data_IF_886721345535
#
_entry.id   IF_886721345535
#
_cell.length_a   1.000
_cell.length_b   1.000
_cell.length_c   1.000
_cell.angle_alpha   90.00
_cell.angle_beta   90.00
_cell.angle_gamma   90.00
#
_symmetry.space_group_name_H-M   'P 1'
#
loop_
_entity.id
_entity.type
_entity.pdbx_description
1 polymer ?
#
# COMPACT_ATOMS: atom_id res chain seq x y z
N UNK A 1 -18.52 -2.89 -11.52
CA UNK A 1 -18.46 -2.06 -10.61
C UNK A 1 -18.07 -0.74 -11.20
N UNK A 2 -18.47 0.41 -10.10
CA UNK A 2 -17.80 1.69 -10.75
C UNK A 2 -16.68 1.89 -10.02
N UNK A 3 -15.82 2.92 -11.27
CA UNK A 3 -14.51 2.92 -11.32
C UNK A 3 -14.21 3.58 -9.61
N UNK A 4 -13.03 3.29 -8.66
CA UNK A 4 -12.90 4.15 -7.83
C UNK A 4 -12.28 5.71 -7.65
N UNK A 5 -12.08 6.06 -8.61
CA UNK A 5 -11.90 7.43 -9.00
C UNK A 5 -13.48 8.46 -8.50
N UNK A 6 -14.41 7.42 -9.36
CA UNK A 6 -15.93 7.84 -9.12
C UNK A 6 -16.48 7.80 -7.94
N UNK A 7 -16.35 6.84 -7.15
CA UNK A 7 -16.60 6.39 -5.09
C UNK A 7 -16.04 7.10 -5.14
N UNK A 8 -14.89 8.25 -4.78
CA UNK A 8 -13.92 8.75 -3.97
C UNK A 8 -14.76 10.02 -4.39
N UNK A 9 -15.37 10.53 -5.59
CA UNK A 9 -15.85 11.87 -5.33
C UNK A 9 -17.34 11.92 -4.65
N UNK A 10 -17.91 10.39 -4.05
CA UNK A 10 -19.27 10.92 -3.93
C UNK A 10 -19.36 10.56 -2.20
N UNK A 11 -18.88 11.16 -1.52
CA UNK A 11 -18.65 10.48 0.25
C UNK A 11 -19.84 9.70 0.43
N UNK A 12 -20.85 10.32 0.33
CA UNK A 12 -22.23 9.79 0.35
C UNK A 12 -22.91 8.91 0.17
N UNK A 13 -22.20 8.01 -0.82
CA UNK A 13 -22.33 7.00 -1.42
C UNK A 13 -21.08 5.61 -1.07
N UNK A 14 -19.68 6.39 -0.71
CA UNK A 14 -18.56 5.76 -0.23
C UNK A 14 -18.97 5.48 1.03
N UNK A 15 -19.39 6.18 1.72
CA UNK A 15 -19.43 5.68 3.20
C UNK A 15 -20.64 4.17 3.34
N UNK A 16 -21.58 4.18 2.42
CA UNK A 16 -22.50 3.27 2.67
C UNK A 16 -22.04 1.71 2.15
N UNK A 17 -20.55 1.87 1.30
CA UNK A 17 -20.05 0.36 0.75
C UNK A 17 -19.68 0.20 2.05
N UNK A 18 -19.75 -1.50 1.76
CA UNK A 18 -18.86 -2.29 2.99
C UNK A 18 -17.18 -2.30 2.36
N UNK A 19 -16.53 -2.10 3.55
CA UNK A 19 -15.08 -1.89 3.52
C UNK A 19 -14.12 -2.63 4.15
N UNK A 20 -13.11 -3.53 4.63
CA UNK A 20 -12.35 -4.20 5.55
C UNK A 20 -12.22 -3.13 6.42
N UNK A 21 -11.81 -1.80 6.46
CA UNK A 21 -11.73 -1.26 7.32
C UNK A 21 -12.26 -0.83 8.92
N UNK A 22 -13.75 -0.44 7.47
CA UNK A 22 -15.00 -0.38 8.69
C UNK A 22 -15.24 -1.57 9.24
N UNK A 23 -15.17 -2.51 8.68
CA UNK A 23 -15.35 -4.14 8.97
C UNK A 23 -14.77 -4.36 10.10
N UNK A 24 -13.50 -4.19 9.93
CA UNK A 24 -12.35 -4.72 10.98
C UNK A 24 -12.47 -3.59 12.41
N UNK A 25 -12.46 -2.47 12.05
CA UNK A 25 -12.70 -1.45 13.21
C UNK A 25 -13.83 -1.80 13.80
N UNK A 26 -15.24 -1.93 13.20
CA UNK A 26 -16.40 -2.99 14.54
C UNK A 26 -15.75 -3.87 15.03
N UNK A 27 -14.75 -5.05 14.77
CA UNK A 27 -14.86 -5.77 15.56
C UNK A 27 -13.71 -5.70 16.23
N UNK A 28 -12.75 -4.34 16.76
CA UNK A 28 -12.28 -3.76 17.87
C UNK A 28 -10.79 -3.78 17.22
N UNK A 29 -10.80 -4.16 15.77
CA UNK A 29 -9.67 -3.54 15.66
C UNK A 29 -8.81 -1.85 14.99
N UNK A 30 -8.02 -1.74 15.76
CA UNK A 30 -6.61 -0.27 15.20
C UNK A 30 -6.13 -0.21 14.02
N UNK A 31 -7.41 0.73 13.06
CA UNK A 31 -7.10 0.53 11.82
C UNK A 31 -6.51 1.63 10.96
N UNK A 32 -5.39 1.03 10.34
CA UNK A 32 -4.20 2.59 9.87
C UNK A 32 -3.83 1.98 8.13
N UNK A 33 -3.64 3.50 7.54
CA UNK A 33 -3.48 3.39 5.99
C UNK A 33 -1.94 3.75 6.23
N UNK A 34 -1.22 3.40 5.52
CA UNK A 34 0.36 3.86 5.08
C UNK A 34 0.27 4.13 3.58
N UNK A 35 0.77 5.49 3.23
CA UNK A 35 0.94 5.72 1.86
C UNK A 35 2.39 6.67 1.92
N UNK A 36 3.33 6.31 0.63
CA UNK A 36 4.31 7.78 0.37
C UNK A 36 4.21 8.60 0.00
N UNK A 37 2.95 8.67 -0.84
CA UNK A 37 2.65 9.94 -1.46
C UNK A 37 1.76 11.04 -0.84
N UNK A 38 1.16 11.79 -1.94
CA UNK A 38 0.21 13.00 -1.41
C UNK A 38 -1.09 12.14 -0.96
N UNK A 39 -1.63 12.03 0.45
CA UNK A 39 -2.84 11.51 0.11
C UNK A 39 -4.49 12.45 -0.10
N UNK A 40 -3.70 13.20 -0.11
CA UNK A 40 -5.19 14.64 -0.96
C UNK A 40 -5.54 14.41 -2.46
N UNK A 41 -4.43 13.59 -2.88
CA UNK A 41 -4.44 13.40 -4.14
C UNK A 41 -6.23 12.26 -4.22
N UNK A 42 -6.96 13.08 -5.55
CA UNK A 42 -8.05 12.39 -5.75
C UNK A 42 -8.94 12.08 -4.47
N UNK A 43 -9.22 13.16 -3.45
CA UNK A 43 -9.41 12.80 -2.31
C UNK A 43 -9.94 11.90 -1.89
N UNK A 44 -8.17 10.96 -1.93
CA UNK A 44 -8.16 9.75 -1.12
C UNK A 44 -7.98 9.66 0.39
N UNK A 45 -7.55 10.96 1.31
CA UNK A 45 -7.72 11.15 2.61
C UNK A 45 -9.31 11.27 3.00
N UNK A 46 -10.21 11.87 2.18
CA UNK A 46 -10.99 11.67 2.64
C UNK A 46 -12.35 10.51 2.41
N UNK A 47 -11.97 9.65 1.17
CA UNK A 47 -12.25 8.22 1.75
C UNK A 47 -11.70 7.31 2.27
N UNK A 48 -10.80 7.29 2.34
CA UNK A 48 -9.86 6.17 3.76
C UNK A 48 -10.54 6.48 5.14
N UNK A 49 -10.90 7.99 5.54
CA UNK A 49 -11.15 8.18 6.98
C UNK A 49 -12.94 7.85 6.71
N UNK A 50 -13.61 8.23 5.57
CA UNK A 50 -14.71 7.75 5.67
C UNK A 50 -14.87 6.36 5.06
N UNK A 51 -13.71 5.75 5.46
CA UNK A 51 -13.92 3.74 4.96
C UNK A 51 -13.58 3.12 6.08
N UNK A 52 -13.43 3.82 7.28
CA UNK A 52 -12.91 3.55 8.45
C UNK A 52 -11.67 3.35 9.11
N UNK A 53 -10.65 3.85 8.19
CA UNK A 53 -9.51 4.27 8.59
C UNK A 53 -9.22 5.43 9.78
N UNK A 54 -8.65 5.29 11.08
CA UNK A 54 -8.24 5.82 12.49
C UNK A 54 -6.90 6.73 11.84
N UNK A 55 -5.88 6.10 11.39
CA UNK A 55 -4.81 6.53 11.59
C UNK A 55 -4.20 6.82 9.42
N UNK A 56 -3.83 7.82 9.25
CA UNK A 56 -3.38 7.67 8.07
C UNK A 56 -2.12 8.47 8.34
N UNK A 57 -0.99 7.67 7.97
CA UNK A 57 0.63 8.14 7.66
C UNK A 57 0.89 8.23 5.60
N UNK A 58 0.85 9.45 5.42
CA UNK A 58 1.17 10.19 3.86
C UNK A 58 2.72 10.54 3.99
N UNK A 59 3.40 10.90 2.99
CA UNK A 59 4.36 11.83 2.71
C UNK A 59 4.59 12.79 4.24
N UNK A 60 3.74 13.41 4.24
CA UNK A 60 3.31 14.59 4.99
C UNK A 60 4.13 14.19 6.38
N UNK A 61 4.07 12.96 6.84
CA UNK A 61 4.39 12.79 8.05
C UNK A 61 6.09 12.01 8.12
N UNK A 62 7.03 12.11 6.94
CA UNK A 62 8.28 11.87 6.52
C UNK A 62 8.81 13.22 6.17
N UNK A 63 10.37 13.09 6.38
CA UNK A 63 11.26 14.60 6.33
C UNK A 63 11.48 15.23 5.04
N UNK A 64 11.61 16.43 4.78
CA UNK A 64 11.79 16.64 3.41
C UNK A 64 12.49 16.45 2.51
N UNK A 65 14.18 15.53 2.74
CA UNK A 65 14.75 15.17 2.46
C UNK A 65 14.19 13.68 1.49
N UNK A 66 13.09 12.80 2.22
CA UNK A 66 12.75 11.68 1.79
C UNK A 66 11.48 11.73 0.91
N UNK A 67 10.67 12.84 1.24
CA UNK A 67 9.65 13.17 0.48
C UNK A 67 9.87 13.78 -1.10
N UNK A 68 11.20 14.21 -1.08
CA UNK A 68 12.09 14.76 -2.33
C UNK A 68 12.51 13.83 -3.25
N UNK A 69 12.37 12.70 -3.05
CA UNK A 69 13.43 11.77 -3.79
C UNK A 69 12.70 11.53 -4.65
N UNK A 70 11.23 11.24 -5.07
CA UNK A 70 10.55 10.97 -6.50
C UNK A 70 9.21 12.62 -6.32
N UNK A 71 9.33 12.41 -7.71
CA UNK A 71 8.05 12.82 -8.37
C UNK A 71 6.67 12.91 -7.23
N UNK A 72 6.55 11.68 -7.01
CA UNK A 72 5.12 11.40 -5.87
C UNK A 72 5.35 11.24 -4.47
N UNK A 73 6.59 10.76 -4.40
CA UNK A 73 6.97 11.28 -2.32
C UNK A 73 7.96 10.33 -2.47
N UNK A 74 7.96 9.58 -1.05
CA UNK A 74 8.69 9.06 -0.62
C UNK A 74 8.78 7.62 -0.77
N UNK A 75 9.70 6.83 -1.38
CA UNK A 75 10.00 5.43 -2.02
C UNK A 75 9.78 4.36 -0.97
N UNK A 76 9.77 3.12 -1.39
CA UNK A 76 9.01 1.93 -1.07
C UNK A 76 10.15 1.22 0.52
N UNK A 77 11.88 1.75 0.23
CA UNK A 77 12.52 1.52 0.63
C UNK A 77 12.61 1.94 1.95
N UNK A 78 12.02 3.21 2.18
CA UNK A 78 11.91 4.23 3.12
C UNK A 78 10.35 3.86 3.65
N UNK A 79 9.24 3.74 3.49
CA UNK A 79 7.82 3.24 3.57
C UNK A 79 7.99 2.12 4.10
N UNK A 80 8.86 1.48 3.78
CA UNK A 80 8.57 -0.25 4.68
C UNK A 80 9.65 -0.19 5.92
N UNK A 81 10.53 0.77 6.15
CA UNK A 81 10.96 0.89 7.47
C UNK A 81 10.26 1.29 8.63
N UNK A 82 9.26 2.65 7.41
CA UNK A 82 8.54 3.43 8.70
C UNK A 82 7.01 2.35 9.14
N UNK A 83 6.85 1.11 8.04
CA UNK A 83 5.88 -0.33 8.36
C UNK A 83 6.70 -0.94 9.60
N UNK A 84 8.36 -1.22 9.39
CA UNK A 84 8.48 -2.16 10.35
C UNK A 84 8.16 -1.39 11.82
N UNK A 85 8.71 0.28 11.72
CA UNK A 85 8.80 0.98 13.10
C UNK A 85 7.07 1.04 13.88
N UNK A 86 5.96 1.29 12.94
CA UNK A 86 4.83 1.32 13.11
C UNK A 86 4.38 -0.06 13.88
N UNK A 87 4.84 -1.43 12.98
CA UNK A 87 4.96 -2.81 13.84
C UNK A 87 5.55 -2.81 14.82
N UNK A 88 6.59 -2.34 14.87
CA UNK A 88 7.64 -2.40 16.50
C UNK A 88 6.86 -1.92 17.57
N UNK A 89 6.44 -0.70 17.35
CA UNK A 89 5.73 0.19 18.09
C UNK A 89 4.47 -0.51 18.88
N UNK A 90 4.00 -1.86 18.38
CA UNK A 90 2.58 -2.46 18.73
C UNK A 90 2.97 -3.45 19.04
N UNK A 91 4.75 -4.00 19.83
CA UNK A 91 4.89 -5.24 20.43
C UNK A 91 4.39 -4.86 21.55
N UNK A 92 3.51 -5.79 22.39
CA UNK A 92 2.96 -6.41 23.79
C UNK A 92 1.81 -5.75 23.61
N UNK A 93 1.37 -4.95 22.08
CA UNK A 93 -0.22 -4.35 22.55
C UNK A 93 -1.54 -5.78 22.56
N UNK A 94 -1.99 -5.41 23.11
CA UNK A 94 -3.68 -6.79 22.95
C UNK A 94 -4.37 -6.43 21.64
N UNK A 95 -5.00 -5.16 21.44
CA UNK A 95 -5.68 -4.79 20.86
C UNK A 95 -4.90 -5.34 19.10
N UNK A 96 -6.24 -5.79 18.73
CA UNK A 96 -5.76 -6.39 17.15
C UNK A 96 -5.85 -5.30 16.30
N UNK A 97 -5.03 -5.16 15.40
CA UNK A 97 -4.28 -3.98 14.47
C UNK A 97 -4.63 -4.84 12.84
N UNK A 98 -5.38 -3.51 12.43
CA UNK A 98 -5.19 -3.83 10.61
C UNK A 98 -4.24 -2.76 9.85
N UNK A 99 -3.47 -2.65 9.19
CA UNK A 99 -3.26 -1.96 8.95
C UNK A 99 -2.75 -2.36 6.89
N UNK A 100 -3.42 -1.33 6.51
CA UNK A 100 -3.12 -1.19 4.70
C UNK A 100 -1.90 -0.63 4.37
N UNK A 101 -1.30 -1.09 3.58
CA UNK A 101 -0.17 -0.01 2.87
C UNK A 101 -0.05 -0.47 1.45
N UNK A 102 0.05 0.86 0.70
CA UNK A 102 0.00 1.43 -0.42
C UNK A 102 1.35 1.47 -0.94
N UNK A 103 2.05 0.51 -1.61
CA UNK A 103 3.31 1.37 -2.33
C UNK A 103 3.29 2.30 -3.49
N UNK A 104 4.47 2.56 -3.76
CA UNK A 104 4.29 3.93 -4.74
C UNK A 104 5.98 3.99 -5.59
N UNK A 105 6.65 3.17 -5.44
CA UNK A 105 7.80 2.95 -6.39
C UNK A 105 7.71 2.17 -7.67
N UNK A 106 6.79 1.48 -7.66
CA UNK A 106 5.90 0.84 -9.00
C UNK A 106 5.57 1.65 -9.82
N UNK A 107 5.41 2.58 -9.70
CA UNK A 107 3.97 3.71 -10.47
C UNK A 107 5.14 4.46 -11.26
N UNK A 108 4.52 4.84 -12.29
CA UNK A 108 5.18 5.85 -13.35
C UNK A 108 5.60 6.98 -12.48
N UNK A 109 6.54 7.69 -12.88
CA UNK A 109 7.93 7.53 -14.18
C UNK A 109 8.88 6.49 -13.55
N UNK A 110 8.57 5.95 -12.76
CA UNK A 110 9.17 4.38 -12.74
C UNK A 110 11.15 4.78 -12.31
N UNK A 111 10.93 5.97 -11.34
CA UNK A 111 12.22 6.32 -11.05
C UNK A 111 12.93 5.75 -9.63
N UNK A 112 13.67 4.68 -9.50
CA UNK A 112 13.75 4.23 -8.51
C UNK A 112 15.34 3.93 -8.12
N UNK A 113 16.53 3.81 -7.08
CA UNK A 113 17.40 3.68 -7.02
C UNK A 113 18.05 2.50 -7.21
N UNK A 114 17.60 1.86 -8.60
CA UNK A 114 17.86 0.20 -8.33
C UNK A 114 18.12 0.18 -10.31
N UNK A 115 19.21 -0.82 -10.43
CA UNK A 115 19.44 -0.65 -11.89
C UNK A 115 19.82 -2.55 -11.68
N UNK A 116 18.95 -3.11 -12.37
CA UNK A 116 19.17 -4.26 -12.63
C UNK A 116 18.69 -4.96 -14.28
N UNK A 117 17.89 -4.07 -15.00
CA UNK A 117 17.28 -4.36 -16.11
C UNK A 117 17.81 -2.61 -17.10
N UNK A 118 17.18 -3.03 -18.24
CA UNK A 118 17.44 -2.26 -19.48
C UNK A 118 16.07 -1.22 -19.00
N UNK A 119 15.39 -2.02 -18.36
CA UNK A 119 13.55 -1.32 -18.72
C UNK A 119 13.62 -0.68 -17.08
N UNK A 120 12.51 0.66 -17.58
CA UNK A 120 12.69 1.01 -16.25
C UNK A 120 11.15 0.46 -15.27
N UNK A 121 10.74 0.05 -16.07
CA UNK A 121 9.62 -0.51 -15.08
C UNK A 121 9.72 -1.75 -14.39
N UNK A 122 10.45 -2.56 -15.29
CA UNK A 122 11.08 -3.96 -15.01
C UNK A 122 11.89 -3.21 -13.37
N UNK A 123 13.09 -2.68 -13.37
CA UNK A 123 13.75 -1.70 -11.96
C UNK A 123 12.43 -1.58 -11.14
N UNK A 124 11.56 -0.59 -11.15
CA UNK A 124 10.82 -0.07 -10.45
C UNK A 124 9.75 -1.60 -9.78
N UNK A 125 9.54 -2.55 -10.45
CA UNK A 125 9.15 -3.88 -10.20
C UNK A 125 9.99 -4.60 -9.04
N UNK A 126 11.38 -4.45 -9.75
CA UNK A 126 12.27 -5.32 -8.92
C UNK A 126 12.91 -4.74 -7.24
N UNK A 127 12.66 -3.34 -7.61
CA UNK A 127 12.96 -2.88 -6.65
C UNK A 127 11.61 -2.88 -5.20
N UNK A 128 10.50 -2.46 -5.49
CA UNK A 128 9.63 -2.72 -4.55
C UNK A 128 9.29 -4.42 -4.19
N UNK A 129 9.61 -5.24 -4.96
CA UNK A 129 10.27 -6.76 -4.27
C UNK A 129 11.01 -6.81 -3.94
N UNK A 130 12.02 -6.44 -4.14
CA UNK A 130 13.14 -6.20 -3.24
C UNK A 130 13.11 -5.43 -2.11
N UNK A 131 12.31 -4.77 -1.93
CA UNK A 131 11.58 -3.81 -0.33
C UNK A 131 10.94 -4.86 0.34
N UNK A 132 9.63 -5.22 -0.21
CA UNK A 132 8.62 -6.87 -0.05
C UNK A 132 9.89 -7.83 0.77
N UNK A 133 10.64 -8.23 -0.08
CA UNK A 133 11.24 -9.37 0.22
C UNK A 133 12.47 -9.12 1.86
N UNK A 134 12.75 -7.44 1.86
CA UNK A 134 13.81 -7.08 2.75
C UNK A 134 12.05 -7.27 4.39
N UNK A 135 11.43 -6.48 4.30
CA UNK A 135 10.37 -6.41 5.01
C UNK A 135 9.65 -7.87 5.60
N UNK A 136 9.37 -8.94 4.69
CA UNK A 136 9.17 -10.01 5.60
C UNK A 136 10.12 -10.66 5.90
N UNK A 137 11.58 -10.72 5.59
CA UNK A 137 13.10 -10.88 6.22
C UNK A 137 13.20 -10.52 7.80
N UNK A 138 12.78 -9.48 7.53
CA UNK A 138 12.78 -8.99 9.13
C UNK A 138 11.74 -9.07 10.13
N UNK A 139 10.65 -8.84 9.42
CA UNK A 139 8.80 -9.31 10.09
C UNK A 139 9.19 -10.13 10.32
N UNK A 140 9.55 -11.48 9.95
CA UNK A 140 10.17 -12.66 10.63
C UNK A 140 10.59 -13.02 11.63
N UNK A 141 11.09 -11.51 12.59
CA UNK A 141 12.13 -11.65 13.38
C UNK A 141 10.97 -11.31 14.54
N UNK A 142 10.23 -10.53 14.53
CA UNK A 142 9.03 -10.00 15.50
C UNK A 142 8.27 -11.18 16.14
N UNK A 143 8.04 -11.04 17.54
CA UNK A 143 7.22 -11.62 18.27
C UNK A 143 5.48 -11.92 17.37
N UNK A 144 5.27 -10.91 16.65
CA UNK A 144 4.33 -10.66 15.88
C UNK A 144 3.53 -11.63 14.84
N UNK A 145 4.84 -12.12 14.53
CA UNK A 145 4.81 -13.14 13.04
C UNK A 145 3.83 -13.78 12.87
N UNK A 146 3.63 -14.83 13.93
CA UNK A 146 3.17 -16.43 14.22
C UNK A 146 1.49 -16.05 14.39
N UNK A 147 1.40 -14.67 14.83
CA UNK A 147 -0.11 -13.93 14.69
C UNK A 147 -0.26 -13.14 13.77
N UNK A 148 0.13 -12.96 12.40
CA UNK A 148 0.10 -11.86 11.80
C UNK A 148 -0.12 -12.29 10.57
N UNK A 149 -1.59 -12.57 9.67
CA UNK A 149 -2.12 -12.53 8.30
C UNK A 149 -1.07 -11.27 7.35
N UNK A 150 -0.35 -11.74 6.43
CA UNK A 150 0.26 -11.17 5.51
C UNK A 150 -0.38 -11.54 4.02
N UNK A 151 -1.39 -9.90 3.77
CA UNK A 151 -1.60 -9.87 2.17
C UNK A 151 -1.14 -9.68 1.12
N UNK A 152 -0.50 -9.93 0.24
CA UNK A 152 0.00 -9.19 -0.87
C UNK A 152 -0.64 -9.10 -2.50
N UNK A 153 -1.19 -7.94 -2.60
CA UNK A 153 -2.12 -7.77 -3.68
C UNK A 153 -1.66 -6.37 -5.13
N UNK A 154 -1.57 -6.51 -6.00
CA UNK A 154 -1.82 -5.52 -6.64
C UNK A 154 -3.10 -4.71 -6.67
N UNK A 155 -3.05 -3.33 -7.11
CA UNK A 155 -4.25 -2.23 -6.88
C UNK A 155 -4.83 -2.83 -8.65
N UNK A 156 -4.20 -3.02 -9.51
CA UNK A 156 -4.88 -2.96 -10.90
C UNK A 156 -3.44 -3.84 -11.56
N UNK A 157 -3.97 -4.56 -12.65
CA UNK A 157 -2.72 -5.32 -13.89
C UNK A 157 -2.45 -3.93 -14.77
N UNK A 158 -1.30 -4.21 -15.31
CA UNK A 158 -1.33 -3.37 -16.57
C UNK A 158 -0.87 -4.11 -17.65
N UNK A 159 -0.99 -3.26 -18.92
CA UNK A 159 -0.82 -4.40 -20.76
C UNK A 159 0.60 -4.49 -20.48
N UNK A 160 1.86 -5.42 -19.82
CA UNK A 160 3.09 -5.23 -19.79
C UNK A 160 3.06 -7.08 -20.00
N UNK A 161 4.16 -7.49 -20.29
CA UNK A 161 5.02 -6.50 -21.49
C UNK A 161 4.59 -6.86 -23.04
N UNK A 162 3.03 -7.38 -23.09
CA UNK A 162 2.62 -7.67 -24.13
C UNK A 162 1.48 -6.50 -24.50
N UNK A 163 1.61 -5.85 -25.26
CA UNK A 163 0.53 -4.72 -25.87
C UNK A 163 -0.64 -5.74 -26.17
N UNK A 164 -1.55 -4.94 -25.78
CA UNK A 164 -3.23 -5.39 -26.27
C UNK A 164 -4.31 -4.25 -25.66
N UNK A 165 -5.43 -5.03 -26.26
CA UNK A 165 -7.19 -4.29 -25.95
C UNK A 165 -6.90 -3.59 -23.97
N UNK A 166 -6.83 -2.56 -24.34
CA UNK A 166 -7.02 -1.90 -22.81
C UNK A 166 -7.92 -2.95 -21.40
N UNK A 167 -9.00 -3.04 -22.30
CA UNK A 167 -10.13 -3.70 -21.33
C UNK A 167 -9.91 -5.24 -21.49
N UNK A 168 -8.86 -6.09 -21.96
CA UNK A 168 -9.03 -7.26 -22.23
C UNK A 168 -9.23 -7.92 -20.91
N UNK A 169 -9.80 -8.97 -20.54
CA UNK A 169 -10.33 -9.14 -19.50
C UNK A 169 -8.70 -10.06 -18.12
N UNK A 170 -7.83 -10.40 -19.27
CA UNK A 170 -6.26 -10.98 -18.92
C UNK A 170 -5.84 -9.66 -18.03
N UNK A 171 -5.92 -8.21 -18.52
CA UNK A 171 -5.32 -7.44 -17.39
C UNK A 171 -5.66 -6.67 -16.29
N UNK A 172 -7.20 -7.58 -16.32
CA UNK A 172 -7.79 -7.76 -14.42
C UNK A 172 -7.30 -8.60 -13.40
N UNK A 173 -6.60 -9.70 -14.51
CA UNK A 173 -6.37 -10.97 -13.21
C UNK A 173 -5.13 -10.22 -12.62
N UNK A 174 -5.21 -9.95 -11.23
CA UNK A 174 -4.04 -9.85 -10.20
C UNK A 174 -3.92 -11.09 -9.65
N UNK A 175 -2.33 -11.20 -8.92
CA UNK A 175 -2.09 -12.49 -8.11
C UNK A 175 -2.68 -11.87 -6.64
N UNK A 176 -2.40 -12.86 -6.14
CA UNK A 176 -3.23 -12.77 -4.37
C UNK A 176 -2.18 -13.22 -3.61
N UNK A 177 -1.59 -12.82 -2.69
CA UNK A 177 -0.29 -14.07 -2.24
C UNK A 177 -0.71 -13.82 -0.48
N UNK A 178 -0.85 -14.97 0.19
CA UNK A 178 -1.06 -14.88 1.64
C UNK A 178 0.26 -15.48 2.18
N UNK A 179 0.69 -14.81 2.86
CA UNK A 179 1.49 -15.30 4.30
C UNK A 179 1.98 -14.64 5.96
N UNK A 180 2.48 -15.12 6.45
CA UNK A 180 2.91 -14.90 7.63
C UNK A 180 2.21 -16.07 8.32
N UNK A 181 2.03 -16.17 10.17
CA UNK A 181 1.70 -16.50 10.68
C UNK A 181 2.40 -18.46 10.84
#
# INVERSE_FOLDING_TARGET
>A
GLPTLSIMKVPNIARKLPNIAQSLGKAGYQTDFLYGGDINFTNMRGYLMAGGFQKLTSQDDFSMHDRNYSKWGVPDNITFKRLLAMLKEREGQKEPWFTAFLTLSSHEPFEVPFKKFEDKRLNAFAFTDDCIGKFIKEFRKSPQWDNTLIVLLPDHGIPYPKKGERFAPHFFRIPMIWTGG
#
